data_IF_525455896835
#
_entry.id   IF_525455896835
#
_cell.length_a   1.000
_cell.length_b   1.000
_cell.length_c   1.000
_cell.angle_alpha   90.00
_cell.angle_beta   90.00
_cell.angle_gamma   90.00
#
_symmetry.space_group_name_H-M   'P 1'
#
loop_
_entity.id
_entity.type
_entity.pdbx_description
1 polymer ?
#
# COMPACT_ATOMS: atom_id res chain seq x y z
N UNK A 1 -2.14 8.49 6.65
CA UNK A 1 -2.68 6.84 6.76
C UNK A 1 -3.73 7.11 7.51
N UNK A 2 -3.93 7.61 8.33
CA UNK A 2 -5.10 7.03 9.18
C UNK A 2 -6.62 7.28 8.79
N UNK A 3 -6.48 7.99 7.98
CA UNK A 3 -8.31 8.38 7.20
C UNK A 3 -7.97 7.57 5.77
N UNK A 4 -7.44 7.03 5.48
CA UNK A 4 -7.05 6.61 3.62
C UNK A 4 -7.40 5.28 3.90
N UNK A 5 -8.83 5.25 3.47
CA UNK A 5 -9.64 3.46 3.23
C UNK A 5 -8.47 2.95 2.48
N UNK A 6 -8.80 1.33 3.14
CA UNK A 6 -8.19 0.23 2.60
C UNK A 6 -7.62 -0.37 0.99
N UNK A 7 -9.01 0.50 0.55
CA UNK A 7 -8.82 0.41 -1.06
C UNK A 7 -8.19 1.24 -1.50
N UNK A 8 -8.28 2.63 -1.12
CA UNK A 8 -7.27 3.81 -1.38
C UNK A 8 -5.69 3.60 -1.37
N UNK A 9 -5.88 2.44 -0.02
CA UNK A 9 -4.13 2.31 0.58
C UNK A 9 -3.56 1.30 -0.38
N UNK A 10 -3.78 0.21 -0.74
CA UNK A 10 -3.89 -0.89 -2.07
C UNK A 10 -3.50 0.14 -3.51
N UNK A 11 -4.99 0.99 -3.38
CA UNK A 11 -4.14 1.34 -5.06
C UNK A 11 -3.05 2.00 -5.06
N UNK A 12 -2.83 3.20 -4.02
CA UNK A 12 -1.73 3.72 -3.77
C UNK A 12 -0.50 3.24 -3.82
N UNK A 13 -0.48 2.05 -3.14
CA UNK A 13 0.77 1.41 -3.36
C UNK A 13 1.30 0.51 -4.57
N UNK A 14 0.00 0.23 -5.23
CA UNK A 14 0.17 -0.27 -6.46
C UNK A 14 0.69 0.62 -7.60
N UNK A 15 -0.27 2.02 -7.80
CA UNK A 15 0.44 3.03 -8.54
C UNK A 15 1.98 3.56 -8.08
N UNK A 16 2.46 3.77 -6.60
CA UNK A 16 3.75 3.83 -6.08
C UNK A 16 4.90 2.88 -6.54
N UNK A 17 4.33 1.17 -7.03
CA UNK A 17 5.17 0.63 -7.36
C UNK A 17 5.42 0.77 -9.26
N UNK A 18 4.09 0.96 -9.66
CA UNK A 18 4.05 1.10 -11.24
C UNK A 18 4.56 2.29 -11.27
N UNK A 19 4.67 3.26 -10.81
CA UNK A 19 5.34 4.74 -11.30
C UNK A 19 6.81 4.81 -10.63
N UNK A 20 7.20 4.01 -9.93
CA UNK A 20 8.63 3.72 -9.08
C UNK A 20 8.83 4.93 -8.57
N UNK A 21 7.83 5.26 -8.01
CA UNK A 21 8.17 6.46 -6.93
C UNK A 21 9.16 5.82 -5.95
N UNK A 22 9.20 7.10 -4.92
CA UNK A 22 10.71 7.12 -3.61
C UNK A 22 9.95 5.65 -2.98
N UNK A 23 11.39 4.90 -2.62
CA UNK A 23 11.18 3.26 -1.74
C UNK A 23 10.98 4.01 -0.75
N UNK A 24 11.26 4.73 0.10
CA UNK A 24 10.48 4.84 1.60
C UNK A 24 9.24 5.42 1.71
N UNK A 25 8.48 6.12 0.53
CA UNK A 25 6.71 6.20 0.46
C UNK A 25 6.74 4.79 0.55
N UNK A 26 7.18 3.77 -0.73
CA UNK A 26 6.39 2.78 -1.35
C UNK A 26 6.82 1.44 0.16
N UNK A 27 7.51 1.79 1.28
CA UNK A 27 7.83 0.58 2.60
C UNK A 27 6.86 1.84 3.51
N UNK A 28 6.43 3.03 3.54
CA UNK A 28 5.68 3.40 4.40
C UNK A 28 3.83 3.36 4.20
N UNK A 29 3.59 2.82 2.89
CA UNK A 29 2.65 2.24 2.15
C UNK A 29 2.55 0.22 2.91
N UNK A 30 3.55 -0.29 2.37
CA UNK A 30 3.82 -1.69 2.98
C UNK A 30 3.54 -1.84 4.61
N UNK A 31 4.05 -0.47 5.14
CA UNK A 31 4.48 -0.91 6.76
C UNK A 31 2.44 -0.64 7.48
N UNK A 32 1.70 0.94 6.68
CA UNK A 32 0.30 0.73 7.21
C UNK A 32 -0.50 -0.66 6.41
N UNK A 33 0.08 -0.89 5.02
CA UNK A 33 -0.93 -2.54 4.57
C UNK A 33 -0.55 -3.37 5.91
N UNK A 34 0.62 -3.96 6.23
CA UNK A 34 1.11 -4.95 7.14
C UNK A 34 0.29 -4.75 8.25
N UNK A 35 0.14 -3.68 8.71
CA UNK A 35 -0.33 -3.24 10.51
C UNK A 35 -1.56 -3.34 10.55
N UNK A 36 -2.54 -3.10 9.09
CA UNK A 36 -3.76 -3.53 8.72
C UNK A 36 -4.33 -5.03 8.55
N UNK A 37 -3.53 -5.65 8.47
CA UNK A 37 -3.38 -7.00 7.79
C UNK A 37 -4.16 -6.98 6.63
N UNK A 38 -3.77 -6.22 5.38
CA UNK A 38 -4.46 -6.51 4.08
C UNK A 38 -3.71 -7.20 3.34
N UNK A 39 -2.14 -7.63 3.53
CA UNK A 39 -1.31 -8.08 2.83
C UNK A 39 -2.14 -9.75 2.09
N UNK A 40 -3.03 -10.46 2.20
CA UNK A 40 -4.04 -11.18 1.73
C UNK A 40 -4.54 -10.73 0.00
N UNK A 41 -4.90 -9.58 0.66
CA UNK A 41 -5.77 -8.99 -0.58
C UNK A 41 -4.74 -8.58 -2.05
N UNK A 42 -3.57 -8.04 -1.58
CA UNK A 42 -1.93 -7.73 -2.10
C UNK A 42 -1.99 -9.29 -3.54
N UNK A 43 -1.84 -10.29 -2.39
CA UNK A 43 -1.21 -11.35 -3.20
C UNK A 43 -2.71 -12.31 -4.12
N UNK A 44 -3.59 -11.45 -3.82
CA UNK A 44 -5.13 -12.14 -4.70
C UNK A 44 -4.94 -11.54 -5.74
N UNK A 45 -3.87 -10.32 -5.69
CA UNK A 45 -4.63 -9.35 -7.33
C UNK A 45 -4.01 -9.76 -8.43
#
# INVERSE_FOLDING_TARGET
>A
MLHLSDQMLLYSYQQAQKHHLNVEFIQMLEREIRKRALESIILSS
#
